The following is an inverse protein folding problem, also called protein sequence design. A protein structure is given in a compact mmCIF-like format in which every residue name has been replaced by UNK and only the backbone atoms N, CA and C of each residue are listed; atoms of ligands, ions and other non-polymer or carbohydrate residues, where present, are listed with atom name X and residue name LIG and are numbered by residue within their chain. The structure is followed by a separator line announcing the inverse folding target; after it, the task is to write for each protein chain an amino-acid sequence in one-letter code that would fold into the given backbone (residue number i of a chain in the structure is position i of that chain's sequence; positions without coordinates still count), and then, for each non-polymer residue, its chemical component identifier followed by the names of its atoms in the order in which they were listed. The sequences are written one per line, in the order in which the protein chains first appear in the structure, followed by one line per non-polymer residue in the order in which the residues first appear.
data_IF_560804596474
#
_entry.id   IF_560804596474
#
_cell.length_a   1.000
_cell.length_b   1.000
_cell.length_c   1.000
_cell.angle_alpha   90.00
_cell.angle_beta   90.00
_cell.angle_gamma   90.00
#
_symmetry.space_group_name_H-M   'P 1'
#
loop_
_entity.id
_entity.type
_entity.pdbx_description
1 polymer ?
#
# COMPACT_ATOMS: atom_id res chain seq x y z
N UNK A 1 16.73 2.82 48.23
CA UNK A 1 17.48 3.12 47.06
C UNK A 1 17.04 2.33 46.22
N UNK A 2 16.21 1.31 46.53
CA UNK A 2 15.78 0.28 45.37
C UNK A 2 14.21 -0.11 45.26
N UNK A 3 13.07 0.82 45.39
CA UNK A 3 12.09 1.52 44.77
C UNK A 3 11.44 2.35 43.47
N UNK A 4 12.85 3.15 43.14
CA UNK A 4 12.69 3.82 42.20
C UNK A 4 13.32 2.96 40.30
N UNK A 5 13.96 1.50 41.35
CA UNK A 5 14.01 0.47 39.89
C UNK A 5 12.88 -0.43 39.16
N UNK A 6 11.60 -0.43 40.55
CA UNK A 6 10.68 -1.39 39.95
C UNK A 6 9.57 -0.18 39.17
N UNK A 7 9.81 1.04 38.97
CA UNK A 7 8.92 1.69 38.28
C UNK A 7 9.04 2.41 36.84
N UNK A 8 10.26 2.35 36.57
CA UNK A 8 10.81 1.94 35.18
C UNK A 8 10.34 1.08 34.26
N UNK A 9 10.32 -0.30 34.86
CA UNK A 9 9.63 -1.92 34.22
C UNK A 9 7.88 -1.63 34.13
N UNK A 10 7.49 -1.00 34.31
CA UNK A 10 5.78 -1.16 34.85
C UNK A 10 5.57 -0.69 33.70
N UNK A 11 6.13 1.17 33.35
CA UNK A 11 5.87 2.07 32.28
C UNK A 11 6.05 1.51 31.11
N UNK A 12 7.39 1.11 30.83
CA UNK A 12 7.61 -0.02 29.79
C UNK A 12 6.63 -1.33 29.38
N UNK A 13 5.96 -1.92 30.23
CA UNK A 13 5.15 -2.72 29.66
C UNK A 13 3.57 -2.30 29.67
N UNK A 14 3.54 -1.00 29.91
CA UNK A 14 1.70 -0.89 29.59
C UNK A 14 1.95 -0.36 28.25
N UNK A 15 3.44 1.14 27.94
CA UNK A 15 3.08 0.87 26.28
C UNK A 15 3.06 0.68 25.63
N UNK A 16 3.23 -1.44 25.85
CA UNK A 16 2.78 -2.44 24.83
C UNK A 16 1.90 -2.34 24.60
N UNK A 17 0.57 -2.10 25.26
CA UNK A 17 -0.88 -2.38 25.09
C UNK A 17 -1.59 -1.68 24.70
N UNK A 18 -1.06 -0.38 24.08
CA UNK A 18 -2.02 0.56 23.72
C UNK A 18 -2.60 0.97 22.56
N UNK A 19 -2.11 0.29 21.46
CA UNK A 19 -2.48 0.30 20.11
C UNK A 19 -3.50 -0.16 19.80
N UNK A 20 -4.49 1.00 19.32
CA UNK A 20 -5.66 0.96 19.19
C UNK A 20 -6.10 -0.42 18.01
N UNK A 21 -5.37 -0.73 17.04
CA UNK A 21 -5.65 -1.64 16.40
C UNK A 21 -5.22 -2.93 16.49
N UNK A 22 -4.68 -3.53 17.68
CA UNK A 22 -3.51 -4.25 18.19
C UNK A 22 -5.00 -5.79 18.58
N UNK A 23 -4.54 -7.01 18.05
CA UNK A 23 -5.64 -7.96 17.53
C UNK A 23 -6.55 -7.97 16.84
N UNK A 24 -7.02 -6.30 15.57
CA UNK A 24 -7.81 -6.12 14.72
C UNK A 24 -7.18 -7.29 13.78
N UNK A 25 -8.57 -8.19 12.77
CA UNK A 25 -8.17 -8.26 11.44
C UNK A 25 -8.48 -7.15 10.73
N UNK A 26 -7.62 -7.12 9.64
CA UNK A 26 -7.53 -5.83 8.44
C UNK A 26 -8.05 -7.30 6.71
N UNK A 27 -8.88 -6.14 6.18
CA UNK A 27 -9.21 -6.32 5.13
C UNK A 27 -9.05 -5.51 4.52
N UNK A 28 -8.46 -5.74 2.70
CA UNK A 28 -8.23 -4.32 2.16
C UNK A 28 -9.18 -4.79 0.89
N UNK A 29 -9.97 -3.48 0.25
CA UNK A 29 -10.43 -3.58 -0.78
C UNK A 29 -9.79 -2.39 -1.55
N UNK A 30 -9.47 -3.28 -3.15
CA UNK A 30 -8.98 -2.19 -3.70
C UNK A 30 -10.07 -2.38 -5.31
N UNK A 31 -10.27 -1.27 -5.70
CA UNK A 31 -11.17 -0.57 -7.14
C UNK A 31 -9.63 0.07 -7.78
N UNK A 32 -9.17 -0.76 -9.03
CA UNK A 32 -8.34 -0.36 -9.75
C UNK A 32 -9.03 0.80 -11.32
N UNK A 33 -8.62 1.10 -11.50
CA UNK A 33 -8.97 2.26 -12.74
C UNK A 33 -8.23 2.21 -13.57
N UNK A 34 -8.93 1.53 -14.85
CA UNK A 34 -7.79 1.64 -15.81
C UNK A 34 -8.12 2.72 -16.70
N UNK A 35 -7.04 3.62 -17.61
CA UNK A 35 -7.37 4.87 -18.57
C UNK A 35 -8.38 4.28 -19.38
N UNK A 36 -9.45 5.14 -19.63
CA UNK A 36 -10.44 5.12 -20.82
C UNK A 36 -10.36 5.94 -21.56
N UNK A 37 -8.79 6.48 -21.64
CA UNK A 37 -9.18 7.67 -23.01
C UNK A 37 -7.80 6.85 -23.96
N UNK A 38 -7.17 6.63 -23.29
CA UNK A 38 -6.00 5.86 -24.13
C UNK A 38 -6.05 4.58 -25.10
N UNK A 39 -6.20 4.39 -26.29
CA UNK A 39 -6.38 3.47 -26.61
C UNK A 39 -4.96 2.81 -26.68
N UNK A 40 -5.66 1.31 -26.67
CA UNK A 40 -4.61 0.08 -26.03
C UNK A 40 -3.96 0.57 -24.53
N UNK A 41 -4.53 1.05 -23.62
CA UNK A 41 -4.46 1.20 -22.30
C UNK A 41 -4.70 0.27 -20.98
N UNK A 42 -5.51 -0.99 -21.55
CA UNK A 42 -5.73 -2.22 -20.93
C UNK A 42 -4.56 -2.96 -21.14
N UNK A 43 -4.19 -4.05 -20.13
CA UNK A 43 -3.38 -5.39 -20.35
C UNK A 43 -3.69 -6.43 -19.97
N UNK A 44 -3.00 -7.75 -20.48
CA UNK A 44 -3.49 -9.17 -20.24
C UNK A 44 -2.82 -9.26 -19.62
N UNK A 45 -1.33 -9.00 -19.09
CA UNK A 45 -0.44 -9.09 -17.98
C UNK A 45 -1.30 -9.90 -16.47
N UNK A 46 -0.73 -10.22 -15.66
CA UNK A 46 -1.35 -10.66 -14.53
C UNK A 46 -0.63 -9.61 -13.81
N UNK A 47 -1.22 -8.69 -12.98
CA UNK A 47 -1.13 -7.96 -11.91
C UNK A 47 -1.25 -8.12 -10.61
N UNK A 48 0.07 -7.78 -9.56
CA UNK A 48 -0.41 -7.96 -8.11
C UNK A 48 -0.33 -6.12 -7.66
N UNK A 49 -1.28 -5.98 -6.85
CA UNK A 49 -1.32 -4.54 -6.72
C UNK A 49 -0.60 -4.63 -4.97
N UNK A 50 0.63 -4.43 -4.37
CA UNK A 50 0.55 -4.17 -2.80
C UNK A 50 0.73 -2.84 -2.53
N UNK A 51 0.62 -2.50 -1.33
CA UNK A 51 0.23 -1.34 -0.35
C UNK A 51 1.46 -1.31 0.69
N UNK A 52 2.10 -0.33 0.69
CA UNK A 52 2.94 -0.30 1.82
C UNK A 52 2.88 1.58 2.42
N UNK A 53 3.25 1.21 3.85
CA UNK A 53 4.26 2.78 4.37
C UNK A 53 5.07 3.05 4.46
N UNK A 54 5.67 4.39 3.84
CA UNK A 54 6.94 4.46 3.91
C UNK A 54 7.41 6.08 4.71
N UNK A 55 8.31 6.22 5.93
CA UNK A 55 7.74 6.61 6.66
C UNK A 55 8.81 8.32 5.76
N UNK A 56 8.97 8.78 7.27
CA UNK A 56 9.26 10.61 6.84
C UNK A 56 11.45 10.84 6.35
N UNK A 57 11.26 9.34 6.46
CA UNK A 57 12.74 9.33 5.65
C UNK A 57 13.03 8.66 4.48
N UNK A 58 11.93 8.12 3.61
CA UNK A 58 11.21 7.94 2.61
C UNK A 58 11.81 6.34 3.08
N UNK A 59 12.17 5.71 4.10
CA UNK A 59 11.96 4.05 4.26
C UNK A 59 10.69 2.98 4.42
N UNK A 60 10.77 2.14 3.79
CA UNK A 60 9.36 1.32 3.69
C UNK A 60 9.63 0.84 5.11
N UNK A 61 8.26 0.78 5.71
CA UNK A 61 8.39 0.22 6.82
C UNK A 61 7.31 -0.92 7.09
N UNK A 62 6.24 -1.37 6.01
CA UNK A 62 6.43 -3.00 5.93
C UNK A 62 5.96 -2.43 4.30
N UNK A 63 5.17 -3.79 3.75
CA UNK A 63 4.12 -4.07 2.48
C UNK A 63 3.24 -5.36 2.99
N UNK A 64 1.87 -5.13 2.81
CA UNK A 64 1.13 -5.89 1.98
C UNK A 64 1.14 -6.32 0.78
N UNK A 65 1.33 -7.87 0.85
CA UNK A 65 0.98 -8.18 -0.67
C UNK A 65 -0.61 -8.48 -0.83
N UNK A 66 -0.99 -8.45 -1.99
CA UNK A 66 -1.89 -9.04 -3.09
C UNK A 66 -1.51 -10.09 -3.69
N UNK A 67 -2.36 -11.47 -3.96
CA UNK A 67 -2.08 -12.29 -4.94
C UNK A 67 -2.01 -11.70 -6.41
N UNK A 68 -1.60 -12.25 -7.21
CA UNK A 68 -1.67 -11.91 -8.40
C UNK A 68 -2.84 -11.98 -9.17
N UNK A 69 -3.93 -10.98 -9.64
CA UNK A 69 -4.77 -11.04 -10.44
C UNK A 69 -4.62 -11.14 -12.02
N UNK A 70 -5.60 -12.16 -12.93
CA UNK A 70 -5.38 -12.64 -14.09
C UNK A 70 -6.08 -11.61 -14.78
N UNK A 71 -4.78 -10.91 -15.31
CA UNK A 71 -5.43 -9.66 -16.73
C UNK A 71 -6.17 -10.31 -17.69
N UNK A 72 -5.71 -11.79 -18.58
CA UNK A 72 -6.53 -12.04 -19.35
C UNK A 72 -7.92 -12.88 -19.15
N UNK A 73 -8.26 -12.56 -17.57
CA UNK A 73 -9.52 -13.33 -17.22
C UNK A 73 -10.64 -12.56 -17.23
N UNK A 74 -11.73 -12.22 -17.48
CA UNK A 74 -12.83 -11.67 -17.21
C UNK A 74 -12.91 -10.11 -17.83
N UNK A 75 -11.92 -9.95 -18.95
CA UNK A 75 -11.74 -8.46 -19.49
C UNK A 75 -11.18 -7.64 -17.93
N UNK A 76 -10.65 -8.03 -17.12
CA UNK A 76 -9.79 -7.40 -15.87
C UNK A 76 -9.07 -6.74 -16.70
N UNK A 77 -9.55 -5.46 -16.22
CA UNK A 77 -7.71 -4.16 -16.16
C UNK A 77 -8.11 -3.83 -17.69
N UNK A 78 -9.02 -4.13 -18.57
CA UNK A 78 -9.10 -3.49 -19.58
C UNK A 78 -9.48 -1.70 -20.07
N UNK A 79 -9.18 -1.42 -20.84
CA UNK A 79 -9.43 -0.13 -21.35
C UNK A 79 -11.21 0.41 -20.44
N UNK A 80 -10.91 1.71 -19.62
CA UNK A 80 -11.90 1.75 -19.11
C UNK A 80 -12.10 1.36 -18.24
N UNK A 81 -11.85 -0.20 -17.87
CA UNK A 81 -12.49 -0.81 -16.77
C UNK A 81 -11.78 -0.28 -15.30
N UNK A 82 -12.70 -1.17 -14.26
CA UNK A 82 -13.06 -0.86 -12.91
C UNK A 82 -13.28 -2.01 -11.98
N UNK A 83 -12.12 -2.48 -11.79
CA UNK A 83 -11.93 -3.89 -11.40
C UNK A 83 -12.13 -3.71 -9.85
N UNK A 84 -12.46 -4.43 -9.26
CA UNK A 84 -12.76 -4.50 -7.52
C UNK A 84 -12.21 -5.79 -7.21
N UNK A 85 -11.37 -6.03 -6.08
CA UNK A 85 -10.99 -7.18 -5.68
C UNK A 85 -10.63 -7.06 -3.78
N UNK A 86 -11.42 -7.81 -3.13
CA UNK A 86 -10.96 -7.99 -2.18
C UNK A 86 -9.58 -8.83 -1.34
N UNK A 87 -8.86 -8.45 -0.73
CA UNK A 87 -7.95 -9.31 0.70
C UNK A 87 -8.07 -9.40 1.79
N UNK A 88 -8.48 -10.35 2.56
CA UNK A 88 -8.22 -10.41 3.78
C UNK A 88 -7.00 -10.38 4.08
N UNK A 89 -6.37 -9.94 5.05
CA UNK A 89 -4.74 -9.70 5.29
C UNK A 89 -4.55 -11.13 6.82
N UNK A 90 -3.66 -11.89 6.28
CA UNK A 90 -3.35 -12.79 7.23
C UNK A 90 -3.12 -12.37 8.86
N UNK A 91 -3.71 -13.31 9.53
CA UNK A 91 -3.29 -12.59 10.94
C UNK A 91 -1.60 -12.18 10.85
N UNK A 92 -1.02 -13.11 11.16
CA UNK A 92 0.06 -13.17 11.38
C UNK A 92 0.92 -12.01 10.49
N UNK A 93 0.61 -11.62 9.41
CA UNK A 93 1.12 -10.55 8.38
C UNK A 93 0.61 -9.63 9.24
N UNK A 94 -1.14 -8.84 9.20
CA UNK A 94 -0.98 -8.01 10.18
C UNK A 94 -0.45 -7.46 11.51
N UNK A 95 -0.10 -8.83 11.90
CA UNK A 95 0.59 -8.50 13.37
C UNK A 95 2.20 -7.94 13.42
N UNK A 96 2.50 -8.25 11.63
CA UNK A 96 4.09 -7.74 11.83
C UNK A 96 3.93 -6.41 11.59
N UNK A 97 2.88 -5.87 10.79
CA UNK A 97 2.67 -4.47 10.60
C UNK A 97 2.56 -3.64 11.79
N UNK A 98 1.98 -4.08 12.58
CA UNK A 98 1.64 -3.33 13.98
C UNK A 98 2.73 -3.68 14.98
N UNK A 99 3.35 -4.63 14.85
CA UNK A 99 4.53 -4.19 15.09
C UNK A 99 5.46 -3.23 15.32
N UNK A 100 5.53 -3.17 13.60
CA UNK A 100 6.25 -1.83 12.75
C UNK A 100 5.90 -0.69 12.98
N UNK A 101 4.21 -0.37 13.49
CA UNK A 101 3.76 0.60 13.63
C UNK A 101 4.38 0.45 15.19
N UNK A 102 3.91 0.46 15.97
CA UNK A 102 4.17 -0.09 17.35
C UNK A 102 5.51 0.71 17.82
N UNK A 103 6.57 -0.10 16.97
CA UNK A 103 8.45 0.40 17.22
C UNK A 103 8.22 1.93 16.60
N UNK A 104 7.76 2.11 15.70
CA UNK A 104 7.79 3.86 14.88
C UNK A 104 6.90 4.84 16.07
N UNK A 105 5.90 4.17 16.98
CA UNK A 105 5.76 4.98 17.23
C UNK A 105 6.51 5.41 18.92
N UNK A 106 7.36 4.47 19.45
CA UNK A 106 7.38 4.42 20.59
C UNK A 106 9.19 5.93 20.59
N UNK A 107 9.21 6.77 21.23
CA UNK A 107 9.73 8.06 21.24
C UNK A 107 11.46 7.69 21.43
N UNK A 108 12.24 8.34 21.57
CA UNK A 108 13.72 8.16 22.76
C UNK A 108 13.63 8.33 23.99
N UNK A 109 12.44 8.79 24.76
CA UNK A 109 11.97 8.95 25.91
C UNK A 109 11.20 7.43 26.50
N UNK A 110 10.98 6.70 25.32
CA UNK A 110 9.98 5.61 25.66
C UNK A 110 8.49 5.94 25.57
N UNK A 111 8.44 7.20 25.39
CA UNK A 111 6.92 7.81 25.89
C UNK A 111 6.36 7.14 24.54
N UNK A 112 4.86 6.49 24.13
CA UNK A 112 4.48 6.28 22.97
C UNK A 112 3.73 7.52 22.55
N UNK A 113 3.64 7.51 21.13
CA UNK A 113 2.84 8.39 20.15
C UNK A 113 2.06 7.80 19.21
N UNK A 114 0.36 7.97 20.29
CA UNK A 114 -0.69 7.63 19.37
C UNK A 114 -0.97 8.00 17.90
N UNK A 115 -0.28 9.03 17.96
CA UNK A 115 -0.71 9.61 16.71
C UNK A 115 0.09 8.88 14.91
N UNK A 116 1.21 8.93 15.37
CA UNK A 116 2.70 8.38 15.31
C UNK A 116 2.10 6.75 14.72
N UNK A 117 1.75 5.77 15.90
CA UNK A 117 1.15 4.55 15.67
C UNK A 117 -0.36 4.92 14.75
N UNK A 118 -1.18 5.43 15.00
CA UNK A 118 -2.36 5.20 13.66
C UNK A 118 -2.22 5.78 12.45
N UNK A 119 -0.87 6.67 12.06
CA UNK A 119 -0.72 7.64 10.63
C UNK A 119 -0.25 6.00 10.35
N UNK A 120 0.93 5.64 10.52
CA UNK A 120 1.89 4.19 10.41
C UNK A 120 0.75 3.38 9.69
N UNK A 121 -0.88 3.44 9.62
CA UNK A 121 -1.33 2.38 8.98
C UNK A 121 -1.90 3.32 7.63
N UNK A 122 -1.44 4.68 6.97
CA UNK A 122 -2.18 5.49 6.46
C UNK A 122 -1.36 5.46 5.48
N UNK A 123 -1.76 4.42 4.55
CA UNK A 123 -0.60 3.32 3.83
C UNK A 123 -0.41 4.89 2.42
N UNK A 124 0.57 4.75 2.44
CA UNK A 124 1.23 6.02 0.94
C UNK A 124 1.94 5.74 -0.21
N UNK A 125 2.33 4.21 -0.07
CA UNK A 125 2.44 3.67 -1.25
C UNK A 125 2.03 2.71 -2.11
N UNK A 126 1.49 2.72 -3.33
CA UNK A 126 1.28 1.43 -4.20
C UNK A 126 1.93 0.85 -4.76
N UNK A 127 2.33 -0.31 -5.26
CA UNK A 127 3.06 -1.37 -6.00
C UNK A 127 2.24 -2.04 -7.02
N UNK A 128 2.63 -1.50 -8.42
CA UNK A 128 2.44 -2.77 -9.01
C UNK A 128 3.60 -3.89 -9.61
N UNK A 129 2.86 -5.10 -9.63
CA UNK A 129 3.98 -5.97 -10.32
C UNK A 129 3.07 -6.77 -11.47
N UNK A 130 3.82 -6.66 -12.44
CA UNK A 130 3.15 -7.36 -13.82
C UNK A 130 3.91 -8.16 -13.92
N UNK A 131 3.44 -9.46 -14.48
CA UNK A 131 4.17 -10.67 -14.83
C UNK A 131 3.43 -11.01 -16.41
N UNK A 132 4.43 -11.72 -17.39
CA UNK A 132 4.42 -11.67 -18.51
C UNK A 132 4.55 -13.33 -18.67
N UNK A 133 3.55 -13.68 -19.58
CA UNK A 133 3.99 -15.29 -19.88
C UNK A 133 3.34 -15.82 -21.23
N UNK A 134 3.70 -16.76 -21.66
CA UNK A 134 3.12 -17.00 -23.29
C UNK A 134 1.80 -16.75 -23.51
N UNK A 135 1.28 -15.88 -24.04
CA UNK A 135 0.17 -15.72 -24.53
C UNK A 135 -0.44 -14.43 -23.76
N UNK A 136 0.78 -13.32 -23.60
CA UNK A 136 0.04 -12.01 -23.26
C UNK A 136 0.33 -10.79 -23.99
N UNK A 137 -0.80 -10.71 -24.92
CA UNK A 137 -0.57 -9.61 -26.12
C UNK A 137 -0.90 -8.52 -25.36
N UNK A 138 0.10 -7.19 -25.33
CA UNK A 138 -0.16 -5.93 -24.62
C UNK A 138 0.05 -5.60 -23.43
N UNK A 139 1.84 -5.66 -23.26
CA UNK A 139 1.97 -5.72 -21.60
C UNK A 139 2.09 -4.88 -21.06
N UNK A 140 2.17 -3.45 -21.34
CA UNK A 140 2.06 -2.63 -20.99
C UNK A 140 0.64 -2.33 -20.45
N UNK A 141 0.70 -1.21 -19.59
CA UNK A 141 -0.79 -1.07 -18.42
C UNK A 141 -0.86 0.39 -18.31
N UNK A 142 -1.65 1.30 -18.44
CA UNK A 142 -1.81 2.60 -17.79
C UNK A 142 -2.87 2.79 -16.94
N UNK A 143 -2.97 2.33 -15.48
CA UNK A 143 -3.68 2.62 -14.68
C UNK A 143 -4.02 4.17 -13.93
N UNK A 144 -5.43 4.34 -14.95
CA UNK A 144 -5.65 5.81 -14.14
C UNK A 144 -5.88 5.99 -12.73
N UNK A 145 -5.73 5.42 -11.58
CA UNK A 145 -6.00 5.50 -10.49
C UNK A 145 -7.05 4.13 -9.57
N UNK A 146 -5.99 4.47 -8.55
CA UNK A 146 -6.50 3.00 -7.31
C UNK A 146 -7.30 3.59 -6.03
N UNK A 147 -8.10 3.06 -5.77
CA UNK A 147 -9.19 3.43 -4.77
C UNK A 147 -8.80 2.63 -3.62
N UNK A 148 -8.40 2.46 -2.39
CA UNK A 148 -7.53 1.76 -1.50
C UNK A 148 -8.91 2.20 0.28
N UNK A 149 -9.53 1.06 0.43
CA UNK A 149 -10.13 1.08 1.31
C UNK A 149 -9.32 -0.21 2.70
N UNK A 150 -8.79 0.50 4.16
CA UNK A 150 -8.01 -0.53 5.05
C UNK A 150 -9.76 -0.50 5.30
N UNK A 151 -9.84 -1.91 6.38
CA UNK A 151 -11.14 -1.76 7.04
C UNK A 151 -10.22 -2.92 8.47
N UNK A 152 -10.58 -1.72 9.27
CA UNK A 152 -9.96 -2.51 10.14
C UNK A 152 -11.09 -3.27 11.31
N UNK A 153 -11.59 -4.74 11.75
CA UNK A 153 -12.03 -4.69 12.55
C UNK A 153 -11.78 -4.98 13.68
N UNK A 154 -12.36 -4.44 14.91
CA UNK A 154 -11.49 -4.44 16.29
C UNK A 154 -11.88 -6.25 16.83
N UNK A 155 -11.32 -6.37 18.00
CA UNK A 155 -11.71 -7.50 18.94
C UNK A 155 -13.33 -7.16 19.37
N UNK A 156 -13.93 -5.88 19.96
CA UNK A 156 -14.92 -5.59 20.17
C UNK A 156 -16.31 -5.55 18.89
N UNK A 157 -15.38 -6.25 17.91
CA UNK A 157 -16.46 -5.62 16.69
C UNK A 157 -16.77 -5.00 15.81
N UNK A 158 -16.42 -3.70 16.52
CA UNK A 158 -16.62 -2.41 15.20
C UNK A 158 -15.70 -2.15 14.53
N UNK A 159 -15.65 -1.32 13.36
CA UNK A 159 -15.01 -1.38 12.15
C UNK A 159 -14.73 -0.19 12.08
N UNK A 160 -12.98 0.36 11.64
CA UNK A 160 -12.58 1.18 11.48
C UNK A 160 -12.24 1.13 10.01
N UNK A 161 -11.97 2.19 9.50
CA UNK A 161 -11.80 2.65 7.81
C UNK A 161 -10.90 3.25 7.45
N UNK A 162 -10.20 3.38 6.57
CA UNK A 162 -9.32 4.43 6.09
C UNK A 162 -9.08 4.38 4.16
N UNK A 163 -9.80 5.40 4.11
CA UNK A 163 -10.16 5.14 2.13
C UNK A 163 -8.60 5.95 1.81
N UNK A 164 -7.80 5.62 0.68
CA UNK A 164 -6.52 6.24 -0.17
C UNK A 164 -7.17 6.38 -1.32
N UNK A 165 -6.54 7.35 -2.01
CA UNK A 165 -6.95 7.46 -3.88
C UNK A 165 -5.43 7.87 -4.33
N UNK A 166 -5.24 7.00 -5.04
CA UNK A 166 -3.45 6.84 -5.79
C UNK A 166 -4.27 7.37 -7.14
N UNK A 167 -3.59 8.77 -7.55
CA UNK A 167 -3.94 8.96 -8.83
C UNK A 167 -2.45 8.93 -9.62
N UNK A 168 -2.46 8.19 -10.79
CA UNK A 168 -1.50 7.72 -11.90
C UNK A 168 -1.27 9.14 -13.07
N UNK A 169 -2.07 10.04 -13.13
CA UNK A 169 -2.14 11.25 -13.95
C UNK A 169 -3.33 11.94 -13.66
N UNK A 170 -3.42 13.34 -13.82
CA UNK A 170 -4.52 14.17 -14.29
C UNK A 170 -5.43 13.94 -15.14
N UNK A 171 -5.95 13.64 -15.51
CA UNK A 171 -7.17 13.31 -16.41
C UNK A 171 -7.25 13.97 -18.18
N UNK A 172 -6.61 15.06 -17.70
CA UNK A 172 -6.49 16.16 -18.87
C UNK A 172 -4.86 15.97 -19.94
N UNK A 173 -3.87 15.78 -19.35
CA UNK A 173 -2.65 15.46 -19.55
C UNK A 173 -1.95 14.42 -19.48
N UNK A 174 -2.46 12.78 -19.70
CA UNK A 174 -2.17 11.77 -20.01
C UNK A 174 -1.70 11.63 -21.43
N UNK A 175 -0.52 11.45 -21.70
CA UNK A 175 0.58 11.10 -23.05
C UNK A 175 0.32 9.52 -22.97
N UNK A 176 -0.54 9.47 -24.35
CA UNK A 176 -1.20 7.83 -24.14
C UNK A 176 -0.26 6.73 -24.85
N UNK A 177 0.49 7.52 -25.47
CA UNK A 177 1.71 7.20 -26.64
C UNK A 177 3.06 6.24 -25.95
N UNK A 178 2.58 6.66 -24.60
CA UNK A 178 3.72 5.81 -23.91
C UNK A 178 3.10 4.46 -22.67
N UNK A 179 3.62 3.92 -21.97
CA UNK A 179 3.10 2.72 -21.01
C UNK A 179 3.47 3.56 -19.71
N UNK A 180 2.64 3.66 -18.62
CA UNK A 180 2.40 3.97 -17.03
C UNK A 180 2.96 2.87 -16.51
N UNK A 181 2.62 1.36 -16.85
CA UNK A 181 3.41 0.42 -16.22
C UNK A 181 4.33 -0.51 -16.90
N UNK A 182 5.35 -0.85 -17.18
CA UNK A 182 5.69 -1.52 -17.92
C UNK A 182 5.43 -3.27 -17.96
N UNK A 183 5.24 -4.03 -18.86
CA UNK A 183 5.10 -5.02 -18.50
C UNK A 183 6.24 -5.83 -18.34
N UNK A 184 5.92 -7.05 -17.42
CA UNK A 184 7.03 -7.84 -16.71
C UNK A 184 7.92 -6.81 -15.93
N UNK A 185 7.43 -5.69 -15.60
CA UNK A 185 8.02 -4.36 -14.35
C UNK A 185 7.64 -4.33 -13.52
N UNK A 186 8.09 -3.92 -12.39
CA UNK A 186 7.74 -3.35 -11.36
C UNK A 186 7.69 -1.58 -11.14
N UNK A 187 6.50 -1.26 -10.82
CA UNK A 187 6.19 0.14 -10.32
C UNK A 187 5.87 0.57 -9.27
N UNK A 188 5.76 1.71 -9.00
CA UNK A 188 5.04 2.15 -7.73
C UNK A 188 4.29 3.39 -8.20
N UNK A 189 3.67 3.76 -7.01
CA UNK A 189 2.99 5.70 -6.64
C UNK A 189 3.25 5.77 -5.31
N UNK A 190 3.59 6.84 -5.25
CA UNK A 190 3.13 7.52 -4.11
C UNK A 190 1.68 8.18 -3.78
N UNK A 191 1.39 8.15 -2.66
CA UNK A 191 -0.08 9.15 -2.15
C UNK A 191 0.29 10.67 -2.32
N UNK A 192 -0.56 11.63 -3.20
CA UNK A 192 -0.45 12.93 -3.42
C UNK A 192 0.64 13.20 -4.10
N UNK A 193 1.64 12.35 -4.77
CA UNK A 193 2.55 12.67 -5.56
C UNK A 193 1.97 12.53 -7.29
N UNK A 194 2.18 13.42 -8.09
CA UNK A 194 1.83 13.42 -9.60
C UNK A 194 2.96 12.51 -9.78
N UNK A 195 3.29 11.45 -10.78
CA UNK A 195 4.11 11.14 -11.54
C UNK A 195 4.53 12.45 -12.70
N UNK A 196 5.73 12.70 -13.15
CA UNK A 196 5.90 13.69 -14.35
C UNK A 196 6.44 13.08 -15.23
N UNK A 197 6.81 11.76 -15.05
CA UNK A 197 7.63 10.77 -16.24
C UNK A 197 6.97 9.67 -17.35
N UNK A 198 7.77 9.21 -18.18
CA UNK A 198 7.21 8.63 -19.40
C UNK A 198 6.49 7.60 -18.77
N UNK A 199 7.02 6.60 -17.62
CA UNK A 199 6.35 5.75 -16.86
C UNK A 199 6.48 6.18 -15.36
N UNK A 200 5.45 5.47 -14.61
CA UNK A 200 5.50 5.88 -13.34
C UNK A 200 6.86 4.96 -12.85
N UNK A 201 7.89 5.56 -11.90
CA UNK A 201 8.60 5.28 -11.31
C UNK A 201 8.88 3.73 -11.04
N UNK A 202 9.95 3.14 -11.29
CA UNK A 202 10.40 1.76 -11.38
C UNK A 202 10.83 1.27 -9.74
N UNK A 203 10.26 -0.09 -9.52
CA UNK A 203 9.86 -0.50 -8.30
C UNK A 203 11.48 -1.42 -8.19
N UNK A 204 12.03 -1.64 -7.06
CA UNK A 204 12.97 -2.80 -6.51
C UNK A 204 12.71 -3.49 -5.79
N UNK A 205 11.44 -4.50 -5.94
CA UNK A 205 10.65 -4.96 -4.75
C UNK A 205 10.23 -4.61 -3.27
N UNK A 206 9.44 -5.02 -3.04
CA UNK A 206 8.91 -4.51 -1.43
C UNK A 206 9.65 -4.90 -0.05
N UNK A 207 10.99 -4.21 -0.51
CA UNK A 207 12.07 -4.82 0.86
C UNK A 207 12.26 -3.75 2.16
N UNK A 208 11.76 -4.17 3.40
CA UNK A 208 12.06 -3.38 4.62
C UNK A 208 12.94 -2.31 4.24
N UNK A 209 13.11 -1.13 4.23
CA UNK A 209 14.14 0.06 4.74
C UNK A 209 14.27 0.44 3.38
N UNK A 210 13.78 -0.16 2.21
CA UNK A 210 13.98 0.55 0.89
C UNK A 210 13.75 1.69 0.97
N UNK A 211 14.42 2.04 -0.19
CA UNK A 211 14.19 4.16 -0.39
C UNK A 211 13.27 4.10 -1.45
N UNK A 212 11.84 4.58 -0.91
CA UNK A 212 10.83 5.03 -1.91
C UNK A 212 10.43 6.71 -1.34
N UNK A 213 10.75 7.79 -2.71
CA UNK A 213 10.49 8.83 -2.31
C UNK A 213 8.97 9.75 -2.26
N UNK A 214 8.26 8.37 -1.34
CA UNK A 214 7.15 9.22 -0.69
C UNK A 214 7.48 10.11 0.12
N UNK A 215 7.11 11.24 0.29
CA UNK A 215 6.64 12.16 0.93
C UNK A 215 5.77 11.74 2.02
N UNK A 216 5.96 11.33 3.38
CA UNK A 216 5.03 11.05 4.18
C UNK A 216 4.45 12.47 4.61
N UNK A 217 2.38 12.50 4.33
CA UNK A 217 2.01 13.61 4.34
C UNK A 217 1.73 13.95 6.31
#
# INVERSE_FOLDING_TARGET
MWTYLLLLFFTAFHAVDAGVFKNAKLSIDIEQQTSPWCNGAGTSCDVSISLGFVDASNALVYALHTAAQKGSEHFRFERGDRYRFTHNVPDGDFQKVEEECTKLAIKPSGAFDEAAYQGCFDVNLIYFRLYTWWGNFGSDWKPSGTYVTLSFTLPDGSVQKRVFHFKAMDHGNANCDIGWVAGGGEHYMCLDQKSSGEYLPSGNGLTKGAYYPCHAG
#
